data_IF_365502209777
#
_entry.id   IF_365502209777
#
_cell.length_a   1.000
_cell.length_b   1.000
_cell.length_c   1.000
_cell.angle_alpha   90.00
_cell.angle_beta   90.00
_cell.angle_gamma   90.00
#
_symmetry.space_group_name_H-M   'P 1'
#
loop_
_entity.id
_entity.type
_entity.pdbx_description
1 polymer ?
#
# COMPACT_ATOMS: atom_id res chain seq x y z
N UNK A 1 26.08 -59.95 -28.38
CA UNK A 1 26.67 -58.56 -27.29
C UNK A 1 26.05 -57.03 -28.54
N UNK A 2 25.08 -56.53 -28.14
CA UNK A 2 25.40 -54.85 -28.22
C UNK A 2 24.63 -54.07 -27.77
N UNK A 3 25.14 -53.76 -26.51
CA UNK A 3 24.49 -52.62 -25.66
C UNK A 3 24.07 -51.68 -25.94
N UNK A 4 22.83 -50.94 -25.34
CA UNK A 4 22.44 -49.89 -25.64
C UNK A 4 22.43 -48.92 -24.86
N UNK A 5 22.38 -47.56 -25.66
CA UNK A 5 23.02 -46.39 -24.62
C UNK A 5 21.89 -45.08 -25.01
N UNK A 6 21.01 -45.49 -23.97
CA UNK A 6 20.15 -44.01 -23.91
C UNK A 6 20.64 -43.12 -23.30
N UNK A 7 21.13 -41.96 -24.46
CA UNK A 7 21.34 -40.87 -23.14
C UNK A 7 20.30 -39.80 -22.71
N UNK A 8 20.40 -39.63 -21.37
CA UNK A 8 19.22 -38.92 -20.42
C UNK A 8 19.77 -37.06 -20.64
N UNK A 9 18.85 -36.72 -21.38
CA UNK A 9 19.83 -34.91 -21.27
C UNK A 9 18.82 -34.33 -19.89
N UNK A 10 19.97 -33.92 -18.85
CA UNK A 10 18.98 -33.52 -17.79
C UNK A 10 19.02 -32.39 -17.88
N UNK A 11 17.54 -31.87 -17.80
CA UNK A 11 17.34 -30.28 -17.64
C UNK A 11 17.34 -29.83 -16.52
N UNK A 12 18.81 -28.95 -15.90
CA UNK A 12 18.77 -28.49 -15.02
C UNK A 12 18.02 -27.07 -14.85
N UNK A 13 17.02 -27.20 -13.98
CA UNK A 13 15.73 -26.44 -14.06
C UNK A 13 16.64 -25.00 -13.24
N UNK A 14 17.47 -24.18 -13.55
CA UNK A 14 17.79 -23.08 -12.27
C UNK A 14 17.18 -22.49 -11.78
N UNK A 15 17.07 -22.65 -10.53
CA UNK A 15 16.09 -21.81 -9.16
C UNK A 15 16.82 -20.67 -9.30
N UNK A 16 16.31 -19.83 -9.63
CA UNK A 16 16.80 -18.05 -9.59
C UNK A 16 16.07 -17.79 -8.26
N UNK A 17 16.69 -17.34 -7.54
CA UNK A 17 16.49 -17.00 -5.95
C UNK A 17 15.50 -15.48 -6.59
N UNK A 18 14.43 -14.97 -5.81
CA UNK A 18 13.27 -13.93 -5.54
C UNK A 18 14.04 -13.24 -4.93
N UNK A 19 14.91 -12.37 -5.27
CA UNK A 19 14.95 -11.10 -4.18
C UNK A 19 13.76 -10.62 -3.80
N UNK A 20 13.43 -11.49 -2.85
CA UNK A 20 12.14 -10.81 -2.16
C UNK A 20 12.64 -9.07 -1.52
N UNK A 21 11.46 -7.94 -1.62
CA UNK A 21 11.82 -6.92 -1.41
C UNK A 21 11.79 -7.01 0.67
N UNK A 22 12.79 -6.26 1.14
CA UNK A 22 12.59 -6.45 3.11
C UNK A 22 11.14 -6.58 3.41
N UNK A 23 10.68 -7.23 3.77
CA UNK A 23 10.15 -7.14 4.94
C UNK A 23 9.54 -5.86 5.61
N UNK A 24 8.51 -5.19 5.17
CA UNK A 24 8.58 -3.57 5.96
C UNK A 24 7.93 -4.52 7.25
N UNK A 25 7.83 -4.40 8.61
CA UNK A 25 7.44 -4.58 9.81
C UNK A 25 6.36 -4.17 9.99
N UNK A 26 5.50 -4.82 9.77
CA UNK A 26 3.70 -4.32 10.25
C UNK A 26 3.87 -3.75 11.34
N UNK A 27 4.70 -3.74 12.66
CA UNK A 27 4.25 -3.49 13.63
C UNK A 27 4.97 -1.80 14.05
N UNK A 28 6.01 -1.91 12.79
CA UNK A 28 6.81 -0.91 12.77
C UNK A 28 6.24 0.59 11.99
N UNK A 29 5.09 0.22 10.85
CA UNK A 29 4.49 1.12 9.90
C UNK A 29 3.20 1.71 11.07
N UNK A 30 2.87 0.58 11.73
CA UNK A 30 1.67 0.72 12.43
C UNK A 30 1.46 2.37 13.70
N UNK A 31 3.28 1.97 13.69
CA UNK A 31 3.87 2.72 15.11
C UNK A 31 4.03 4.56 14.04
N UNK A 32 4.43 4.10 13.02
CA UNK A 32 5.30 5.38 12.34
C UNK A 32 4.01 6.09 11.80
N UNK A 33 2.86 5.35 11.32
CA UNK A 33 1.57 6.28 11.15
C UNK A 33 0.97 6.74 12.33
N UNK A 34 0.56 5.57 13.53
CA UNK A 34 0.10 6.80 14.67
C UNK A 34 0.90 7.69 15.10
N UNK A 35 2.18 7.65 15.18
CA UNK A 35 2.62 8.41 15.97
C UNK A 35 2.74 10.31 14.29
N UNK A 36 2.31 9.63 13.45
CA UNK A 36 2.44 10.92 12.32
C UNK A 36 1.04 11.49 11.96
N UNK A 37 -0.08 10.57 12.80
CA UNK A 37 -1.53 10.97 13.23
C UNK A 37 -2.48 10.49 11.56
N UNK A 38 -2.22 9.71 10.96
CA UNK A 38 -2.59 9.15 9.95
C UNK A 38 -3.55 8.61 10.11
N UNK A 39 -3.46 7.67 11.54
CA UNK A 39 -4.94 6.97 12.01
C UNK A 39 -5.96 7.94 12.54
N UNK A 40 -6.21 8.88 12.75
CA UNK A 40 -6.80 9.54 13.09
C UNK A 40 -8.24 9.82 11.93
N UNK A 41 -7.64 9.98 10.24
CA UNK A 41 -8.61 10.11 9.55
C UNK A 41 -8.52 8.47 8.51
N UNK A 42 -7.63 7.53 8.84
CA UNK A 42 -7.53 6.17 7.82
C UNK A 42 -7.86 5.37 9.15
N UNK A 43 -7.91 4.12 8.48
CA UNK A 43 -7.93 3.12 9.30
C UNK A 43 -7.85 1.70 8.45
N UNK A 44 -7.19 0.93 8.71
CA UNK A 44 -6.57 -0.08 8.20
C UNK A 44 -7.67 -1.13 7.44
N UNK A 45 -8.78 -1.69 8.01
CA UNK A 45 -9.67 -2.00 7.54
C UNK A 45 -11.00 -1.21 6.82
N UNK A 46 -11.36 -1.66 5.73
CA UNK A 46 -12.66 -1.18 5.25
C UNK A 46 -14.08 -1.04 6.41
N UNK A 47 -15.03 -0.17 6.41
CA UNK A 47 -16.17 -0.30 6.96
C UNK A 47 -16.25 0.52 8.09
N UNK A 48 -15.27 1.21 8.23
CA UNK A 48 -15.21 2.49 9.39
C UNK A 48 -16.55 3.39 9.35
N UNK A 49 -16.94 3.70 10.13
CA UNK A 49 -17.96 4.88 10.19
C UNK A 49 -17.79 5.85 10.73
N UNK A 50 -18.13 7.58 10.45
CA UNK A 50 -18.10 8.36 11.14
C UNK A 50 -19.27 8.57 11.98
N UNK A 51 -18.84 9.68 13.00
CA UNK A 51 -20.48 10.09 13.69
C UNK A 51 -21.80 10.03 12.82
N UNK A 52 -23.06 9.55 13.12
CA UNK A 52 -24.51 9.73 12.58
C UNK A 52 -23.96 8.40 11.01
N UNK A 53 -23.16 7.82 10.88
CA UNK A 53 -23.45 6.80 10.01
C UNK A 53 -22.87 7.50 8.64
N UNK A 54 -22.01 8.60 8.59
CA UNK A 54 -21.24 9.28 7.54
C UNK A 54 -20.17 8.34 7.23
N UNK A 55 -19.88 8.71 5.97
CA UNK A 55 -18.13 8.01 5.29
C UNK A 55 -17.14 8.10 6.70
N UNK A 56 -16.20 6.79 5.96
CA UNK A 56 -14.61 7.69 7.18
C UNK A 56 -14.20 8.56 6.52
N UNK A 57 -13.83 9.17 7.50
CA UNK A 57 -12.89 10.87 6.67
C UNK A 57 -11.51 10.60 5.75
N UNK A 58 -10.66 9.92 5.68
CA UNK A 58 -9.82 9.03 4.60
C UNK A 58 -10.25 7.79 4.25
N UNK A 59 -9.94 7.08 3.41
CA UNK A 59 -10.38 5.61 2.71
C UNK A 59 -9.10 4.96 3.82
N UNK A 60 -10.27 3.43 3.48
CA UNK A 60 -9.28 2.46 4.36
C UNK A 60 -8.17 1.71 3.39
N UNK A 61 -6.79 1.91 4.14
CA UNK A 61 -5.93 1.54 3.17
C UNK A 61 -6.02 0.07 2.72
N UNK A 62 -6.16 -1.02 2.85
CA UNK A 62 -6.83 -2.46 2.54
C UNK A 62 -7.59 -1.69 0.96
N UNK A 63 -8.86 -0.64 1.10
CA UNK A 63 -9.50 -0.09 -0.30
C UNK A 63 -8.37 0.55 -1.00
N UNK A 64 -7.39 1.32 -0.56
CA UNK A 64 -6.26 1.78 -1.02
C UNK A 64 -5.55 0.92 -2.22
N UNK A 65 -5.01 -0.16 -1.19
CA UNK A 65 -4.01 -1.27 -2.09
C UNK A 65 -4.92 -1.70 -2.86
N UNK A 66 -6.41 -2.09 -2.70
CA UNK A 66 -6.96 -2.61 -3.85
C UNK A 66 -7.01 -1.98 -5.09
N UNK A 67 -7.30 -0.86 -5.11
CA UNK A 67 -7.31 0.03 -5.97
C UNK A 67 -6.57 0.30 -7.19
N UNK A 68 -5.06 0.53 -6.38
CA UNK A 68 -3.98 0.38 -6.85
C UNK A 68 -3.10 -0.62 -7.13
N UNK A 69 -3.49 -1.79 -6.80
CA UNK A 69 -3.11 -3.30 -7.08
C UNK A 69 -2.82 -3.47 -8.83
N UNK A 70 -1.78 -4.05 -8.47
CA UNK A 70 -0.78 -3.85 -10.17
C UNK A 70 -0.90 -2.53 -10.72
N UNK A 71 -0.74 -1.63 -10.41
CA UNK A 71 -0.20 -0.38 -10.66
C UNK A 71 1.14 -0.05 -10.78
N UNK A 72 1.79 -0.36 -11.97
CA UNK A 72 3.30 0.46 -11.94
C UNK A 72 3.17 1.09 -11.70
N UNK A 73 4.10 1.67 -10.43
CA UNK A 73 4.63 3.69 -10.29
C UNK A 73 4.04 3.88 -9.22
N UNK A 74 2.78 3.22 -8.75
CA UNK A 74 1.95 4.05 -7.64
C UNK A 74 2.38 4.69 -6.57
N UNK A 75 3.36 4.41 -6.25
CA UNK A 75 3.92 4.52 -4.86
C UNK A 75 4.35 6.36 -4.77
N UNK A 76 4.86 6.50 -6.02
CA UNK A 76 5.43 7.85 -6.27
C UNK A 76 4.10 8.95 -6.36
N UNK A 77 3.22 8.78 -6.87
CA UNK A 77 1.90 10.09 -7.33
C UNK A 77 1.37 10.08 -5.45
N UNK A 78 1.37 8.53 -4.84
CA UNK A 78 0.53 8.63 -4.10
C UNK A 78 1.36 9.37 -2.60
N UNK A 79 2.52 9.10 -2.55
CA UNK A 79 3.80 9.43 -1.44
C UNK A 79 3.47 10.87 -1.58
N UNK A 80 3.29 12.01 -3.09
CA UNK A 80 3.80 13.53 -3.25
C UNK A 80 1.86 13.51 -2.72
N UNK A 81 1.00 13.12 -2.69
CA UNK A 81 -0.12 13.40 -2.07
C UNK A 81 -0.06 13.27 -0.95
N UNK A 82 0.37 12.31 0.01
CA UNK A 82 0.45 12.71 1.37
C UNK A 82 1.77 13.80 1.96
N UNK A 83 2.53 13.93 1.34
CA UNK A 83 3.15 15.25 1.59
C UNK A 83 2.91 16.36 0.87
N UNK A 84 1.88 16.62 0.13
CA UNK A 84 1.33 17.72 -0.48
C UNK A 84 0.12 18.08 -0.36
N UNK A 85 -0.77 17.23 0.04
CA UNK A 85 -2.46 16.97 0.58
C UNK A 85 -3.04 16.41 -0.74
N UNK A 86 -4.20 15.95 -0.58
CA UNK A 86 -5.26 16.01 -1.82
C UNK A 86 -5.89 17.14 -2.36
N UNK A 87 -6.03 17.37 -3.71
CA UNK A 87 -6.88 18.33 -4.46
C UNK A 87 -8.73 18.02 -3.57
N UNK A 88 -8.99 18.83 -3.00
CA UNK A 88 -10.78 18.69 -2.74
C UNK A 88 -11.68 18.76 -4.01
N UNK A 89 -11.35 19.09 -5.22
CA UNK A 89 -12.78 18.91 -6.06
C UNK A 89 -11.91 17.76 -7.25
N UNK A 90 -11.22 17.44 -6.66
CA UNK A 90 -10.47 16.12 -7.61
C UNK A 90 -10.14 14.99 -7.03
N UNK A 91 -11.18 14.25 -5.65
CA UNK A 91 -10.76 13.26 -4.85
C UNK A 91 -11.03 12.13 -5.45
N UNK A 92 -10.12 11.27 -5.80
CA UNK A 92 -9.94 9.81 -6.14
C UNK A 92 -10.85 8.79 -5.06
N UNK A 93 -11.73 9.32 -4.39
CA UNK A 93 -12.27 8.72 -3.23
C UNK A 93 -14.12 9.49 -3.14
N UNK A 94 -14.37 10.21 -4.27
CA UNK A 94 -15.56 10.81 -4.05
C UNK A 94 -16.69 10.43 -3.81
N UNK A 95 -17.49 10.24 -2.58
CA UNK A 95 -18.51 9.78 -2.62
C UNK A 95 -18.21 8.08 -1.59
N UNK A 96 -17.38 7.98 -1.38
CA UNK A 96 -16.81 6.94 -0.35
C UNK A 96 -16.19 7.27 0.95
N UNK A 97 -15.73 8.92 0.91
CA UNK A 97 -15.13 9.09 2.23
C UNK A 97 -15.95 10.45 2.54
N UNK A 98 -15.95 10.69 3.69
CA UNK A 98 -16.18 12.61 3.78
C UNK A 98 -15.27 13.64 4.02
N UNK A 99 -14.24 12.91 4.15
CA UNK A 99 -12.98 14.38 4.38
C UNK A 99 -13.21 15.06 2.69
N UNK A 100 -13.34 16.21 2.56
CA UNK A 100 -12.75 17.30 1.14
C UNK A 100 -11.49 16.48 0.90
N UNK A 101 -10.61 16.64 1.85
CA UNK A 101 -9.16 16.66 1.13
C UNK A 101 -8.18 16.67 2.50
N UNK A 102 -7.03 15.73 2.21
CA UNK A 102 -5.75 15.31 2.79
C UNK A 102 -5.00 16.64 3.28
N UNK A 103 -4.81 17.16 4.00
CA UNK A 103 -3.76 18.37 4.36
C UNK A 103 -2.95 17.55 3.97
N UNK A 104 -1.49 18.70 3.92
CA UNK A 104 -0.05 18.77 3.68
C UNK A 104 0.15 17.73 4.76
N UNK A 105 0.95 17.03 4.62
CA UNK A 105 1.54 15.89 5.86
C UNK A 105 3.09 16.36 6.05
N UNK A 106 3.54 17.45 5.70
CA UNK A 106 4.93 17.24 5.64
C UNK A 106 5.72 18.16 6.94
N UNK A 107 4.75 18.41 7.94
CA UNK A 107 5.25 19.06 9.29
C UNK A 107 5.22 17.59 10.00
N UNK A 108 4.41 16.69 9.76
CA UNK A 108 3.86 15.31 10.58
C UNK A 108 5.28 13.94 10.31
N UNK A 109 5.67 14.40 9.25
CA UNK A 109 5.93 13.13 8.47
C UNK A 109 6.95 13.38 7.67
N UNK A 110 8.52 12.61 7.15
CA UNK A 110 9.33 12.93 6.15
C UNK A 110 9.02 12.07 4.84
N UNK A 111 9.79 12.68 3.74
CA UNK A 111 8.80 12.12 2.54
C UNK A 111 9.38 10.57 2.49
N UNK A 112 10.79 10.32 2.53
CA UNK A 112 11.34 9.16 3.04
C UNK A 112 10.41 7.90 3.77
N UNK A 113 10.44 8.41 5.07
CA UNK A 113 9.35 7.75 5.98
C UNK A 113 7.81 7.54 5.58
N UNK A 114 7.08 8.75 4.62
CA UNK A 114 5.81 8.58 3.96
C UNK A 114 5.88 7.60 2.34
N UNK A 115 6.96 7.29 1.76
CA UNK A 115 7.23 6.57 1.09
C UNK A 115 7.37 5.05 1.61
N UNK A 116 7.95 4.81 2.54
CA UNK A 116 7.57 3.33 3.19
C UNK A 116 6.38 3.44 3.65
N UNK A 117 5.50 4.03 4.19
CA UNK A 117 4.53 3.74 4.76
C UNK A 117 3.25 3.76 3.64
N UNK A 118 3.39 4.67 2.47
CA UNK A 118 2.67 4.13 1.06
C UNK A 118 3.26 2.73 0.57
N UNK A 119 4.42 2.17 0.35
CA UNK A 119 5.22 1.00 -0.31
C UNK A 119 4.17 0.00 0.64
N UNK A 120 3.84 0.01 2.07
CA UNK A 120 3.43 -0.80 2.83
C UNK A 120 1.87 -0.62 2.80
N UNK A 121 1.66 -0.06 2.75
CA UNK A 121 -0.40 0.25 2.46
C UNK A 121 -0.29 -0.52 1.03
N UNK A 122 0.29 -0.19 0.02
CA UNK A 122 0.09 -0.80 -1.28
C UNK A 122 0.44 -2.63 -1.08
N UNK A 123 0.92 -2.97 0.08
CA UNK A 123 1.51 -4.05 0.11
C UNK A 123 0.07 -4.70 0.93
N UNK A 124 -0.94 -4.36 1.07
CA UNK A 124 -1.92 -4.71 1.66
C UNK A 124 -2.82 -5.92 1.43
N UNK A 125 -3.00 -6.79 1.88
CA UNK A 125 -3.71 -7.63 1.30
C UNK A 125 -5.50 -7.20 0.86
N UNK A 126 -6.27 -7.34 0.03
CA UNK A 126 -7.53 -6.89 0.19
C UNK A 126 -8.19 -7.35 0.63
N UNK A 127 -9.31 -6.61 1.29
CA UNK A 127 -9.87 -6.87 2.54
C UNK A 127 -10.85 -7.62 2.22
N UNK A 128 -11.03 -9.17 3.51
CA UNK A 128 -11.47 -10.32 3.23
C UNK A 128 -12.79 -10.02 3.67
#
# INVERSE_FOLDING_TARGET
>A
MTSRTISLLAVALATLPAWGAPATDDGAMLKLASGSGCMTCHHIEPGAKGPDGIPPIGPAWRDVATKYRGTAGAADPLTRTVMAGSNPYSSHWKGKVSGLAMPPNEVAIKEADARLLVEWILKLDAAK
#
